data_IF_774644888033
#
_entry.id   IF_774644888033
#
_cell.length_a   1.000
_cell.length_b   1.000
_cell.length_c   1.000
_cell.angle_alpha   90.00
_cell.angle_beta   90.00
_cell.angle_gamma   90.00
#
_symmetry.space_group_name_H-M   'P 1'
#
loop_
_entity.id
_entity.type
_entity.pdbx_description
1 polymer ?
#
# COMPACT_ATOMS: atom_id res chain seq x y z
N UNK A 1 -7.66 -10.73 -3.86
CA UNK A 1 -7.46 -10.00 -5.06
C UNK A 1 -5.84 -9.52 -4.53
N UNK A 2 -5.23 -8.54 -5.75
CA UNK A 2 -3.28 -8.52 -5.70
C UNK A 2 -3.51 -7.55 -4.57
N UNK A 3 -4.24 -6.57 -3.77
CA UNK A 3 -3.08 -6.08 -2.89
C UNK A 3 -3.48 -6.39 -1.33
N UNK A 4 -4.21 -7.44 -0.98
CA UNK A 4 -4.02 -8.88 -0.40
C UNK A 4 -3.46 -9.82 -0.27
N UNK A 5 -3.04 -10.24 -1.41
CA UNK A 5 -1.99 -11.12 -1.74
C UNK A 5 -0.87 -10.29 -1.49
N UNK A 6 -0.47 -9.35 -2.10
CA UNK A 6 0.98 -8.46 -1.52
C UNK A 6 1.13 -8.47 0.08
N UNK A 7 -0.08 -7.94 0.86
CA UNK A 7 0.19 -7.57 1.92
C UNK A 7 0.22 -8.82 2.79
N UNK A 8 -0.26 -9.94 2.70
CA UNK A 8 0.05 -11.28 3.22
C UNK A 8 1.91 -11.39 3.15
N UNK A 9 1.94 -11.26 1.75
CA UNK A 9 3.47 -11.88 1.74
C UNK A 9 4.44 -10.58 2.34
N UNK A 10 4.32 -9.27 2.27
CA UNK A 10 5.46 -8.62 3.65
C UNK A 10 4.85 -9.01 4.74
N UNK A 11 3.81 -9.42 5.16
CA UNK A 11 3.60 -9.82 6.68
C UNK A 11 4.34 -10.63 6.81
N UNK A 12 4.28 -11.84 6.08
CA UNK A 12 5.16 -13.04 6.04
C UNK A 12 6.43 -13.06 5.94
N UNK A 13 6.90 -12.35 5.01
CA UNK A 13 8.34 -12.11 4.85
C UNK A 13 9.20 -11.28 6.43
N UNK A 14 8.65 -10.12 6.58
CA UNK A 14 8.87 -9.44 7.57
C UNK A 14 8.50 -9.99 9.19
N UNK A 15 7.55 -11.01 9.70
CA UNK A 15 7.64 -11.54 10.52
C UNK A 15 8.86 -12.61 10.48
N UNK A 16 9.27 -13.17 9.90
CA UNK A 16 10.42 -14.51 9.78
C UNK A 16 11.46 -13.44 10.47
N UNK A 17 12.01 -12.54 10.47
CA UNK A 17 12.52 -11.46 10.86
C UNK A 17 12.56 -10.98 11.83
N UNK A 18 11.11 -10.26 11.91
CA UNK A 18 10.85 -9.07 13.00
C UNK A 18 9.30 -9.40 13.35
N UNK A 19 8.61 -10.13 14.28
CA UNK A 19 7.05 -9.93 14.32
C UNK A 19 6.74 -8.64 14.58
N UNK A 20 7.51 -7.92 15.87
CA UNK A 20 6.90 -6.64 16.15
C UNK A 20 7.09 -5.47 14.54
N UNK A 21 8.01 -5.39 13.62
CA UNK A 21 8.18 -4.97 12.90
C UNK A 21 6.67 -4.96 11.93
N UNK A 22 6.29 -6.62 11.63
CA UNK A 22 5.34 -6.92 10.72
C UNK A 22 4.00 -6.05 10.93
N UNK A 23 3.57 -6.24 13.21
CA UNK A 23 2.72 -5.97 13.24
C UNK A 23 2.11 -4.10 12.78
N UNK A 24 3.81 -3.65 13.35
CA UNK A 24 3.83 -2.26 12.96
C UNK A 24 3.39 -1.83 11.69
N UNK A 25 3.52 -2.57 10.45
CA UNK A 25 3.52 -2.26 8.87
C UNK A 25 1.93 -2.39 9.04
N UNK A 26 1.45 -3.54 9.67
CA UNK A 26 -0.08 -4.03 9.55
C UNK A 26 -0.72 -2.94 9.96
N UNK A 27 -0.33 -2.35 11.18
CA UNK A 27 -1.23 -1.52 11.84
C UNK A 27 -1.32 -0.07 10.88
N UNK A 28 -0.46 0.26 10.17
CA UNK A 28 -0.17 1.62 9.46
C UNK A 28 -0.94 1.11 8.44
N UNK A 29 -0.75 0.38 7.41
CA UNK A 29 -1.36 0.25 6.06
C UNK A 29 -2.99 0.35 6.82
N UNK A 30 -3.20 0.16 8.02
CA UNK A 30 -4.86 0.36 8.63
C UNK A 30 -5.38 1.10 9.25
N UNK A 31 -4.32 2.09 9.49
CA UNK A 31 -4.96 3.40 9.84
C UNK A 31 -4.76 4.15 8.30
N UNK A 32 -4.23 4.37 7.48
CA UNK A 32 -3.83 5.51 6.52
C UNK A 32 -4.60 4.50 5.61
N UNK A 33 -5.12 3.37 5.30
CA UNK A 33 -6.60 3.09 4.53
C UNK A 33 -7.78 3.50 4.82
N UNK A 34 -7.87 3.28 6.34
CA UNK A 34 -9.21 4.53 7.16
C UNK A 34 -8.74 5.81 6.44
N UNK A 35 -7.78 6.65 6.46
CA UNK A 35 -8.04 7.85 6.70
C UNK A 35 -8.29 7.78 5.44
N UNK A 36 -8.00 7.27 4.04
CA UNK A 36 -8.02 7.26 2.85
C UNK A 36 -9.63 7.47 2.73
N UNK A 37 -10.45 7.15 3.28
CA UNK A 37 -11.69 7.28 3.26
C UNK A 37 -12.28 8.81 2.99
N UNK A 38 -11.84 9.41 3.87
CA UNK A 38 -12.02 10.84 4.23
C UNK A 38 -11.05 12.01 3.47
N UNK A 39 -10.03 10.98 2.95
CA UNK A 39 -9.01 12.14 2.33
C UNK A 39 -8.10 11.28 1.09
N UNK A 40 -8.99 11.10 -0.04
CA UNK A 40 -8.62 10.18 -1.00
C UNK A 40 -7.24 10.87 -1.69
N UNK A 41 -7.30 12.19 -1.53
CA UNK A 41 -6.24 13.28 -2.25
C UNK A 41 -5.01 13.02 -1.56
N UNK A 42 -4.98 12.24 -0.55
CA UNK A 42 -3.97 12.48 0.92
C UNK A 42 -3.06 11.80 0.00
N UNK A 43 -2.45 10.54 -1.22
CA UNK A 43 -1.13 10.45 -1.62
C UNK A 43 -1.15 10.73 -2.93
N UNK A 44 0.14 10.93 -3.00
CA UNK A 44 0.77 11.98 -4.33
C UNK A 44 1.00 11.11 -5.56
N UNK A 45 0.36 11.48 -6.48
CA UNK A 45 0.01 11.09 -7.90
C UNK A 45 1.25 9.88 -8.22
N UNK A 46 0.75 9.02 -8.50
CA UNK A 46 1.40 7.59 -8.98
C UNK A 46 1.69 7.28 -9.89
N UNK A 47 2.74 6.43 -10.13
CA UNK A 47 3.77 6.10 -11.45
C UNK A 47 2.87 6.05 -12.63
N UNK A 48 1.43 5.18 -12.57
CA UNK A 48 0.45 5.30 -13.14
C UNK A 48 -0.51 6.16 -13.34
N UNK A 49 -0.74 6.93 -14.50
CA UNK A 49 -1.99 7.81 -14.45
C UNK A 49 -3.24 7.39 -13.81
N UNK A 50 -3.60 8.33 -13.03
CA UNK A 50 -4.86 7.95 -12.59
C UNK A 50 -5.08 7.20 -11.07
N UNK A 51 -3.59 6.57 -10.99
CA UNK A 51 -2.98 6.46 -9.30
C UNK A 51 -2.64 7.33 -8.46
N UNK A 52 -3.17 7.01 -7.09
CA UNK A 52 -2.05 7.74 -6.10
C UNK A 52 -0.84 6.58 -5.50
N UNK A 53 -0.30 7.17 -4.69
CA UNK A 53 0.54 6.23 -3.81
C UNK A 53 0.91 6.84 -2.53
N UNK A 54 0.70 6.15 -1.59
CA UNK A 54 0.74 6.57 -0.44
C UNK A 54 1.77 5.96 0.78
N UNK A 55 2.84 6.28 1.08
CA UNK A 55 3.98 5.97 2.07
C UNK A 55 3.21 5.60 3.20
N UNK A 56 4.00 3.94 3.45
CA UNK A 56 3.81 3.57 4.93
C UNK A 56 4.58 3.23 5.62
N UNK A 57 4.88 2.40 6.97
CA UNK A 57 6.12 2.34 7.70
C UNK A 57 6.77 1.61 6.64
N UNK A 58 8.21 1.54 6.92
CA UNK A 58 9.42 0.90 6.05
C UNK A 58 9.47 1.00 4.90
N UNK A 59 8.92 1.96 4.23
CA UNK A 59 8.80 2.19 3.18
C UNK A 59 8.52 1.26 2.00
N UNK A 60 7.36 0.82 2.55
CA UNK A 60 6.36 0.30 1.80
C UNK A 60 4.94 1.63 1.26
N UNK A 61 4.40 1.15 -0.19
CA UNK A 61 3.86 2.21 -0.47
C UNK A 61 2.56 1.49 -1.18
N UNK A 62 1.16 1.70 -0.73
CA UNK A 62 -0.24 1.85 -1.01
C UNK A 62 -0.55 2.54 -2.06
N UNK A 63 -0.80 1.44 -3.44
CA UNK A 63 -1.27 1.72 -4.56
C UNK A 63 -2.41 2.13 -4.81
N UNK A 64 -3.31 3.22 -4.80
CA UNK A 64 -4.56 3.53 -4.92
C UNK A 64 -5.19 4.59 -5.67
N UNK A 65 -6.50 4.42 -6.06
CA UNK A 65 -7.25 5.16 -7.11
C UNK A 65 -8.81 5.11 -6.59
N UNK A 66 -9.68 6.18 -6.68
CA UNK A 66 -10.81 6.40 -6.56
C UNK A 66 -11.73 6.03 -7.88
N UNK A 67 -12.75 5.21 -7.36
CA UNK A 67 -13.58 4.90 -8.47
C UNK A 67 -14.41 4.82 -7.99
N UNK A 68 -15.53 5.51 -9.04
CA UNK A 68 -17.15 5.78 -7.88
C UNK A 68 -17.02 5.88 -6.52
N UNK A 69 -16.39 7.08 -6.37
CA UNK A 69 -16.50 7.76 -4.88
C UNK A 69 -16.37 7.28 -4.03
N UNK A 70 -15.34 5.42 -4.56
CA UNK A 70 -14.80 4.70 -3.46
C UNK A 70 -13.11 4.57 -3.31
N UNK A 71 -12.58 4.45 -2.94
CA UNK A 71 -11.43 4.07 -3.08
C UNK A 71 -10.72 2.56 -3.09
N UNK A 72 -9.84 2.29 -3.86
CA UNK A 72 -10.12 1.05 -4.20
C UNK A 72 -8.06 0.82 -4.24
N UNK A 73 -7.74 -0.20 -3.34
CA UNK A 73 -6.66 -0.10 -3.07
C UNK A 73 -6.22 -1.38 -4.45
N UNK A 74 -5.16 -1.02 -4.94
CA UNK A 74 -4.56 -2.08 -6.34
C UNK A 74 -3.48 -2.84 -5.87
N UNK A 75 -2.41 -2.39 -4.90
CA UNK A 75 -1.08 -3.01 -4.71
C UNK A 75 -0.86 -2.40 -3.59
N UNK A 76 0.12 -3.01 -2.56
CA UNK A 76 1.25 -2.43 -1.68
C UNK A 76 2.59 -3.29 -1.94
N UNK A 77 3.72 -2.39 -1.53
CA UNK A 77 4.68 -2.72 -2.28
C UNK A 77 5.61 -2.11 -1.87
N UNK A 78 7.13 -2.94 -1.66
CA UNK A 78 8.00 -2.20 -1.28
C UNK A 78 8.84 -0.81 -2.06
N UNK A 79 9.37 0.27 -2.17
CA UNK A 79 9.41 1.44 -2.54
C UNK A 79 10.32 1.27 -3.12
N UNK A 80 11.16 0.20 -3.19
CA UNK A 80 12.51 -0.36 -4.08
C UNK A 80 11.77 -1.04 -5.09
N UNK A 81 10.45 -1.35 -5.05
CA UNK A 81 10.33 -2.76 -5.94
C UNK A 81 9.81 -1.94 -7.60
N UNK A 82 10.08 -2.59 -8.43
CA UNK A 82 9.56 -1.65 -9.78
C UNK A 82 8.27 -2.19 -9.88
N UNK A 83 7.70 -0.70 -10.15
CA UNK A 83 6.36 -0.24 -10.50
C UNK A 83 6.12 0.54 -11.52
N UNK A 84 5.13 -0.14 -12.58
CA UNK A 84 4.57 -0.84 -12.97
C UNK A 84 5.81 -1.78 -13.19
N UNK A 85 5.67 -3.05 -13.16
CA UNK A 85 6.64 -4.28 -13.50
C UNK A 85 6.89 -3.97 -15.08
N UNK A 86 8.17 -4.22 -15.64
CA UNK A 86 9.04 -3.86 -16.92
C UNK A 86 8.58 -5.32 -17.52
N UNK A 87 8.64 -5.25 -18.73
CA UNK A 87 8.03 -6.29 -19.97
C UNK A 87 9.21 -6.59 -20.92
#
# INVERSE_FOLDING_TARGET
>A
EPARADLLSIIDYISDDNPDAAQRVKDDIQQKVGKLKDFPQMGRPGRIEGTRELVVWANYLIVYREFNSAVQILRVLHAAQQWPPSN
#
